data_IF_238637003090
#
_entry.id   IF_238637003090
#
_cell.length_a   1.000
_cell.length_b   1.000
_cell.length_c   1.000
_cell.angle_alpha   90.00
_cell.angle_beta   90.00
_cell.angle_gamma   90.00
#
_symmetry.space_group_name_H-M   'P 1'
#
loop_
_entity.id
_entity.type
_entity.pdbx_description
1 polymer ?
#
# COMPACT_ATOMS: atom_id res chain seq x y z
N UNK A 1 24.51 12.94 -7.39
CA UNK A 1 23.74 13.55 -5.71
C UNK A 1 23.17 12.15 -5.61
N UNK A 2 23.53 11.23 -4.51
CA UNK A 2 22.14 10.04 -4.48
C UNK A 2 21.32 10.67 -3.39
N UNK A 3 20.18 10.51 -3.52
CA UNK A 3 18.60 11.00 -3.27
C UNK A 3 18.69 9.89 -1.73
N UNK A 4 18.86 10.82 -0.79
CA UNK A 4 19.17 10.22 0.34
C UNK A 4 17.45 9.95 0.55
N UNK A 5 17.18 9.11 1.18
CA UNK A 5 15.80 8.79 1.79
C UNK A 5 15.73 9.59 3.22
N UNK A 6 15.17 10.48 3.00
CA UNK A 6 14.81 11.04 4.46
C UNK A 6 13.58 10.31 5.20
N UNK A 7 13.78 10.37 6.53
CA UNK A 7 12.70 9.71 7.12
C UNK A 7 11.69 10.13 7.77
N UNK A 8 11.63 11.34 7.29
CA UNK A 8 10.39 12.54 7.41
C UNK A 8 9.70 12.27 6.23
N UNK A 9 10.21 11.83 4.93
CA UNK A 9 9.08 12.03 4.07
C UNK A 9 8.52 10.55 3.99
N UNK A 10 7.08 10.37 3.17
CA UNK A 10 6.55 9.27 3.29
C UNK A 10 6.80 8.12 1.94
N UNK A 11 7.05 7.23 2.63
CA UNK A 11 7.25 5.96 1.71
C UNK A 11 6.47 5.40 1.27
N UNK A 12 6.21 5.56 0.11
CA UNK A 12 4.28 4.94 -0.45
C UNK A 12 5.12 3.33 -1.06
N UNK A 13 4.31 2.61 -0.92
CA UNK A 13 4.43 1.29 -1.19
C UNK A 13 3.48 0.58 -1.81
N UNK A 14 3.50 -0.19 -2.69
CA UNK A 14 2.43 -1.30 -3.23
C UNK A 14 2.74 -2.74 -3.06
N UNK A 15 2.00 -3.24 -3.15
CA UNK A 15 2.02 -4.65 -2.90
C UNK A 15 1.19 -4.89 -4.06
N UNK A 16 1.46 -6.34 -4.40
CA UNK A 16 0.82 -7.19 -5.39
C UNK A 16 1.36 -6.79 -7.04
N UNK A 17 0.65 -7.64 -7.79
CA UNK A 17 1.45 -7.98 -8.91
C UNK A 17 0.70 -7.26 -10.48
N UNK A 18 1.64 -6.91 -10.84
CA UNK A 18 1.00 -6.05 -12.34
C UNK A 18 0.01 -6.67 -13.31
N UNK A 19 0.14 -7.91 -12.96
CA UNK A 19 0.02 -8.49 -14.52
C UNK A 19 -0.88 -9.87 -13.66
N UNK A 20 -1.85 -9.28 -12.35
CA UNK A 20 -2.68 -10.37 -12.11
C UNK A 20 -3.71 -9.47 -11.67
N UNK A 21 -4.63 -8.83 -12.77
CA UNK A 21 -6.02 -7.95 -13.22
C UNK A 21 -5.72 -6.60 -11.61
N UNK A 22 -6.77 -6.91 -10.93
CA UNK A 22 -6.88 -6.00 -9.95
C UNK A 22 -5.95 -5.70 -9.05
N UNK A 23 -5.36 -7.17 -8.84
CA UNK A 23 -3.71 -7.30 -7.74
C UNK A 23 -2.91 -6.18 -8.42
N UNK A 24 -2.88 -5.02 -9.08
CA UNK A 24 -2.01 -4.00 -10.09
C UNK A 24 -2.42 -3.01 -9.37
N UNK A 25 -3.27 -2.88 -8.70
CA UNK A 25 -4.32 -1.66 -8.68
C UNK A 25 -3.10 -0.76 -7.49
N UNK A 26 -2.04 -1.63 -6.54
CA UNK A 26 -1.36 -0.73 -6.17
C UNK A 26 -0.41 -0.72 -6.83
N UNK A 27 0.58 -1.07 -7.76
CA UNK A 27 1.30 -0.41 -8.58
C UNK A 27 0.56 1.00 -9.27
N UNK A 28 -0.06 0.61 -9.82
CA UNK A 28 -0.80 1.13 -10.46
C UNK A 28 -1.02 2.82 -9.49
N UNK A 29 -1.54 2.94 -8.98
CA UNK A 29 -1.47 3.69 -8.18
C UNK A 29 -0.10 4.85 -7.89
N UNK A 30 1.18 3.87 -7.43
CA UNK A 30 1.69 4.44 -7.27
C UNK A 30 2.80 5.06 -8.41
N UNK A 31 2.38 4.82 -9.52
CA UNK A 31 2.84 5.15 -11.12
C UNK A 31 1.99 6.30 -10.81
N UNK A 32 0.71 6.70 -10.33
CA UNK A 32 -0.06 7.97 -10.73
C UNK A 32 0.74 8.85 -10.03
N UNK A 33 0.88 8.33 -8.51
CA UNK A 33 1.20 9.38 -7.33
C UNK A 33 2.80 10.13 -7.78
N UNK A 34 3.82 8.84 -8.68
CA UNK A 34 4.81 9.26 -8.78
C UNK A 34 4.81 10.56 -9.31
N UNK A 35 4.43 10.84 -10.07
CA UNK A 35 4.39 11.89 -11.52
C UNK A 35 3.54 13.18 -10.33
N UNK A 36 2.80 13.09 -9.20
CA UNK A 36 2.19 13.96 -8.55
C UNK A 36 3.36 14.65 -7.44
N UNK A 37 3.82 13.46 -7.14
CA UNK A 37 4.55 13.83 -5.66
C UNK A 37 6.27 13.92 -5.98
N UNK A 38 6.89 13.90 -7.17
CA UNK A 38 8.18 14.03 -7.34
C UNK A 38 8.88 14.46 -6.45
N UNK A 39 9.68 13.99 -5.72
CA UNK A 39 10.75 15.17 -5.36
C UNK A 39 10.39 14.87 -3.61
N UNK A 40 9.18 14.66 -3.07
CA UNK A 40 8.36 15.09 -1.67
C UNK A 40 7.93 13.47 -1.07
N UNK A 41 8.11 12.58 -2.13
CA UNK A 41 8.23 11.25 -1.19
C UNK A 41 8.77 10.39 -2.05
N UNK A 42 9.17 9.47 -1.19
CA UNK A 42 9.87 7.92 -1.52
C UNK A 42 8.61 6.74 -2.22
N UNK A 43 9.20 6.34 -3.05
CA UNK A 43 8.38 4.93 -3.78
C UNK A 43 9.22 3.74 -3.52
N UNK A 44 8.25 2.45 -3.41
CA UNK A 44 8.84 1.19 -3.38
C UNK A 44 8.21 0.56 -3.91
N UNK A 45 7.38 -0.36 -5.29
CA UNK A 45 7.32 -1.22 -5.48
C UNK A 45 7.56 -2.74 -4.92
N UNK A 46 7.18 -3.41 -3.69
CA UNK A 46 7.64 -4.23 -3.13
C UNK A 46 6.76 -5.46 -4.08
N UNK A 47 5.94 -5.52 -4.68
CA UNK A 47 5.18 -6.73 -4.80
C UNK A 47 4.59 -7.75 -4.03
N UNK A 48 5.17 -8.78 -3.55
CA UNK A 48 5.16 -9.93 -2.83
C UNK A 48 6.20 -9.77 -1.88
N UNK A 49 7.53 -9.70 -2.25
CA UNK A 49 8.81 -9.38 -1.62
C UNK A 49 8.63 -8.84 -0.37
N UNK A 50 8.13 -9.61 0.81
CA UNK A 50 8.24 -8.81 2.30
C UNK A 50 9.42 -8.35 2.93
N UNK A 51 10.21 -9.24 2.33
CA UNK A 51 11.51 -8.99 3.51
C UNK A 51 11.97 -7.65 2.74
N UNK A 52 11.96 -7.58 1.33
CA UNK A 52 12.70 -6.19 0.84
C UNK A 52 11.25 -4.87 1.55
N UNK A 53 10.05 -5.20 1.48
CA UNK A 53 9.58 -4.55 2.24
C UNK A 53 10.20 -3.90 4.15
N UNK A 54 10.26 -5.21 4.50
CA UNK A 54 11.08 -4.66 5.95
C UNK A 54 12.37 -4.06 6.00
N UNK A 55 13.11 -4.56 5.39
CA UNK A 55 14.34 -4.09 5.01
C UNK A 55 14.35 -2.35 4.84
N UNK A 56 13.04 -1.90 4.34
CA UNK A 56 12.83 -0.77 3.47
C UNK A 56 12.02 0.67 4.28
N UNK A 57 11.75 0.04 5.30
CA UNK A 57 10.09 0.95 6.22
C UNK A 57 10.53 1.12 7.47
N UNK A 58 11.81 0.59 7.82
CA UNK A 58 12.15 0.71 9.62
C UNK A 58 12.19 2.44 10.03
N UNK A 59 11.83 2.81 11.12
CA UNK A 59 11.62 4.03 11.34
C UNK A 59 10.74 4.85 10.44
N UNK A 60 10.48 4.41 8.82
CA UNK A 60 9.97 5.59 7.67
C UNK A 60 8.57 5.69 8.50
N UNK A 61 7.96 6.50 8.02
CA UNK A 61 6.09 6.87 8.15
C UNK A 61 5.94 5.89 6.55
N UNK A 62 5.19 5.27 6.47
CA UNK A 62 4.76 3.87 5.27
C UNK A 62 3.07 4.62 4.96
N UNK A 63 3.01 4.58 3.59
CA UNK A 63 1.74 4.70 3.08
C UNK A 63 1.58 3.50 2.34
N UNK A 64 0.91 2.21 2.49
CA UNK A 64 0.82 0.89 1.89
C UNK A 64 -0.52 0.56 0.82
N UNK A 65 -0.26 0.37 -0.47
CA UNK A 65 -1.33 0.27 -0.95
C UNK A 65 -1.13 -1.40 -1.58
N UNK A 66 -2.48 -1.84 -1.50
CA UNK A 66 -2.62 -3.51 -2.00
C UNK A 66 -4.17 -3.41 -2.17
N UNK A 67 -4.11 -5.13 -2.84
CA UNK A 67 -5.75 -5.31 -3.59
C UNK A 67 -5.97 -6.20 -2.20
N UNK A 68 -6.88 -6.01 -1.55
CA UNK A 68 -7.70 -7.19 -1.12
C UNK A 68 -9.20 -7.91 -1.46
N UNK A 69 -9.07 -9.20 -1.12
CA UNK A 69 -10.12 -10.29 -1.28
C UNK A 69 -11.75 -9.86 -0.01
N UNK A 70 -12.65 -9.65 -0.53
CA UNK A 70 -13.43 -9.60 0.66
C UNK A 70 -15.02 -10.25 0.22
N UNK A 71 -15.35 -10.86 0.60
CA UNK A 71 -17.56 -11.09 0.69
C UNK A 71 -17.91 -9.99 0.88
N UNK A 72 -17.44 -9.20 1.80
CA UNK A 72 -18.40 -8.45 2.39
C UNK A 72 -18.19 -6.78 1.59
N UNK A 73 -17.09 -6.36 1.39
CA UNK A 73 -16.85 -5.39 0.33
C UNK A 73 -17.43 -4.93 -0.83
N UNK A 74 -17.60 -4.07 -1.57
CA UNK A 74 -17.98 -4.12 -2.83
C UNK A 74 -16.54 -3.84 -3.28
N UNK A 75 -16.40 -4.37 -4.76
CA UNK A 75 -15.53 -4.02 -5.08
C UNK A 75 -15.03 -2.65 -5.56
N UNK A 76 -13.92 -1.91 -5.98
CA UNK A 76 -13.72 -0.76 -5.59
C UNK A 76 -13.22 -0.31 -4.39
N UNK A 77 -13.81 -0.52 -3.67
CA UNK A 77 -14.06 0.01 -2.36
C UNK A 77 -13.28 0.00 -1.30
N UNK A 78 -12.39 1.14 -0.60
CA UNK A 78 -11.40 1.40 0.07
C UNK A 78 -11.23 1.63 0.97
N UNK A 79 -10.40 1.00 2.01
CA UNK A 79 -10.66 0.58 3.52
C UNK A 79 -9.05 0.89 3.73
N UNK A 80 -9.29 2.06 4.77
CA UNK A 80 -8.19 2.51 5.31
C UNK A 80 -8.00 1.76 7.10
N UNK A 81 -6.41 1.66 7.19
CA UNK A 81 -6.11 1.10 8.58
C UNK A 81 -4.90 1.72 8.76
N UNK A 82 -4.90 1.45 10.10
CA UNK A 82 -3.83 1.62 11.26
C UNK A 82 -2.73 0.39 11.25
N UNK A 83 -1.47 0.07 10.49
CA UNK A 83 -0.87 -1.33 10.28
C UNK A 83 -0.37 -1.43 11.36
N UNK A 84 -0.29 -0.77 12.26
CA UNK A 84 0.63 -0.70 13.59
C UNK A 84 -0.34 -1.32 15.09
N UNK A 85 -1.20 -0.94 14.94
CA UNK A 85 -2.44 -1.62 15.61
C UNK A 85 -2.65 -2.83 15.48
N UNK A 86 -3.61 -3.32 16.64
CA UNK A 86 -3.63 -4.89 16.65
C UNK A 86 -4.52 -5.46 16.15
N UNK A 87 -5.51 -4.62 15.39
CA UNK A 87 -6.53 -5.33 14.28
C UNK A 87 -5.94 -4.74 13.06
N UNK A 88 -5.16 -5.22 12.20
CA UNK A 88 -4.80 -4.86 10.88
C UNK A 88 -6.02 -4.74 9.52
N UNK A 89 -6.61 -6.05 9.68
CA UNK A 89 -7.68 -6.15 8.67
C UNK A 89 -8.73 -7.16 9.60
N UNK A 90 -10.26 -6.82 8.91
CA UNK A 90 -11.64 -7.90 9.22
C UNK A 90 -10.77 -9.37 8.52
N UNK A 91 -11.20 -10.06 9.96
CA UNK A 91 -11.10 -11.45 9.46
C UNK A 91 -11.60 -12.02 8.25
N UNK A 92 -12.61 -11.92 7.79
CA UNK A 92 -13.09 -11.99 6.47
C UNK A 92 -12.45 -11.20 5.06
N UNK A 93 -11.21 -10.61 5.38
CA UNK A 93 -10.62 -9.89 4.51
C UNK A 93 -9.20 -10.86 4.11
N UNK A 94 -8.80 -10.47 3.26
CA UNK A 94 -7.53 -10.89 3.06
C UNK A 94 -6.53 -10.34 1.53
N UNK A 95 -5.49 -10.22 1.89
CA UNK A 95 -4.34 -9.84 0.97
C UNK A 95 -4.89 -10.65 -0.61
N UNK A 96 -4.78 -10.08 -1.78
CA UNK A 96 -4.57 -10.44 -2.80
C UNK A 96 -3.18 -11.43 -3.15
N UNK A 97 -2.46 -10.99 -2.22
CA UNK A 97 -0.78 -11.67 -2.33
C UNK A 97 -0.33 -12.88 -1.51
N UNK A 98 -0.18 -13.81 -2.31
CA UNK A 98 0.32 -15.66 -2.27
C UNK A 98 1.30 -15.45 -0.89
N UNK A 99 1.04 -16.01 -0.43
CA UNK A 99 2.02 -16.42 0.55
C UNK A 99 2.43 -15.41 1.90
N UNK A 100 3.49 -14.87 1.80
CA UNK A 100 3.79 -14.23 2.91
C UNK A 100 3.27 -13.29 3.18
N UNK A 101 2.31 -12.89 4.01
CA UNK A 101 1.58 -11.69 4.32
C UNK A 101 1.92 -10.30 4.94
N UNK A 102 1.20 -9.45 5.17
CA UNK A 102 1.07 -8.21 5.32
C UNK A 102 2.05 -8.46 7.25
N UNK A 103 0.94 -9.38 7.57
CA UNK A 103 0.58 -9.46 9.24
C UNK A 103 2.09 -9.88 9.29
N UNK A 104 2.21 -11.09 8.66
CA UNK A 104 3.85 -11.86 8.95
C UNK A 104 5.37 -10.93 8.88
N UNK A 105 5.17 -9.79 8.02
CA UNK A 105 5.97 -8.88 7.50
C UNK A 105 5.82 -7.78 8.68
N UNK A 106 4.79 -7.33 9.38
CA UNK A 106 5.03 -6.71 10.90
C UNK A 106 5.58 -7.21 12.07
N UNK A 107 5.14 -9.15 11.89
CA UNK A 107 5.95 -9.69 12.99
C UNK A 107 7.35 -9.64 12.63
N UNK A 108 7.45 -10.21 11.43
CA UNK A 108 9.14 -9.93 11.26
C UNK A 108 9.69 -8.93 11.49
N UNK A 109 9.34 -7.88 11.29
CA UNK A 109 9.88 -6.56 11.77
C UNK A 109 9.61 -6.30 13.14
N UNK A 110 8.63 -6.33 13.99
CA UNK A 110 8.51 -6.42 15.46
C UNK A 110 10.17 -7.22 15.72
N UNK A 111 10.05 -8.44 15.37
CA UNK A 111 11.48 -9.86 15.55
C UNK A 111 12.69 -8.95 15.32
N UNK A 112 13.04 -8.33 14.36
CA UNK A 112 14.04 -7.61 14.10
C UNK A 112 14.33 -6.35 13.99
N UNK A 113 13.34 -5.56 15.02
CA UNK A 113 13.77 -4.28 15.70
C UNK A 113 13.34 -3.39 14.94
N UNK A 114 12.87 -3.91 13.50
CA UNK A 114 12.52 -3.22 12.02
C UNK A 114 11.44 -3.05 11.78
N UNK A 115 10.78 -2.46 12.34
CA UNK A 115 9.43 -1.63 12.25
C UNK A 115 9.08 -0.41 11.78
N UNK A 116 8.13 -0.04 10.72
CA UNK A 116 7.85 1.57 10.36
C UNK A 116 7.55 2.61 11.47
N UNK A 117 7.66 3.98 11.27
CA UNK A 117 7.35 4.60 13.26
C UNK A 117 5.80 4.98 12.82
N UNK A 118 5.42 4.69 11.54
CA UNK A 118 3.71 5.14 11.27
C UNK A 118 3.14 3.96 9.92
N UNK A 119 2.25 3.31 9.86
CA UNK A 119 1.90 2.57 8.56
C UNK A 119 0.27 2.68 8.37
N UNK A 120 0.48 3.61 7.59
CA UNK A 120 -1.09 3.88 7.07
C UNK A 120 -1.14 2.85 5.96
N UNK A 121 -2.40 1.30 6.10
CA UNK A 121 -2.41 0.79 5.04
C UNK A 121 -4.16 1.78 4.24
N UNK A 122 -3.99 1.68 2.70
CA UNK A 122 -4.85 1.53 1.70
C UNK A 122 -5.09 0.32 0.97
N UNK A 123 -6.32 0.18 1.31
CA UNK A 123 -6.61 -1.33 0.57
C UNK A 123 -7.78 -1.36 -0.56
N UNK A 124 -8.14 -1.81 -1.47
CA UNK A 124 -8.51 -1.58 -2.62
C UNK A 124 -9.01 -3.23 -2.66
N UNK A 125 -10.57 -3.11 -2.59
CA UNK A 125 -11.58 -4.42 -2.39
C UNK A 125 -11.27 -4.41 -4.32
N UNK A 126 -10.54 -5.60 -4.48
CA UNK A 126 -10.39 -6.23 -5.71
C UNK A 126 -11.70 -7.12 -6.71
N UNK A 127 -12.18 -7.04 -7.50
CA UNK A 127 -13.12 -8.03 -8.37
C UNK A 127 -12.90 -9.17 -9.28
N UNK A 128 -11.33 -8.72 -9.88
CA UNK A 128 -11.06 -9.75 -10.28
C UNK A 128 -9.51 -10.18 -10.70
N UNK A 129 -8.89 -10.87 -10.18
CA UNK A 129 -7.44 -11.04 -9.93
C UNK A 129 -6.46 -12.40 -10.88
N UNK A 130 -7.22 -12.35 -11.87
CA UNK A 130 -6.53 -13.30 -13.09
C UNK A 130 -5.25 -12.92 -13.56
N UNK A 131 -4.99 -13.96 -14.67
CA UNK A 131 -4.05 -12.88 -15.34
C UNK A 131 -4.34 -12.29 -16.30
N UNK A 132 -4.66 -10.96 -16.36
CA UNK A 132 -4.39 -9.81 -17.34
C UNK A 132 -3.45 -8.69 -16.77
N UNK A 133 -3.43 -7.25 -17.32
CA UNK A 133 -2.61 -6.42 -17.11
C UNK A 133 -3.45 -4.96 -17.07
N UNK A 134 -4.34 -5.53 -16.60
CA UNK A 134 -5.66 -3.87 -16.75
C UNK A 134 -6.50 -4.57 -15.22
N UNK A 135 -6.73 -3.15 -14.89
CA UNK A 135 -7.88 -3.40 -13.62
C UNK A 135 -9.49 -3.09 -14.14
N UNK A 136 -10.55 -3.85 -13.25
CA UNK A 136 -11.90 -4.08 -13.68
C UNK A 136 -12.41 -2.48 -13.51
N UNK A 137 -13.13 -1.86 -14.22
CA UNK A 137 -13.70 -0.31 -13.90
C UNK A 137 -13.94 -0.37 -12.62
N UNK A 138 -14.45 -0.81 -11.69
CA UNK A 138 -15.25 -1.08 -10.16
C UNK A 138 -13.63 -0.30 -9.84
N UNK A 139 -12.51 -0.84 -9.90
CA UNK A 139 -11.39 -0.92 -9.01
C UNK A 139 -10.75 0.10 -9.91
N UNK A 140 -10.90 0.23 -10.83
CA UNK A 140 -10.25 1.84 -11.67
C UNK A 140 -11.12 3.36 -10.63
N UNK A 141 -12.27 2.73 -10.82
CA UNK A 141 -12.91 3.92 -10.11
C UNK A 141 -12.45 4.16 -8.43
N UNK A 142 -12.40 3.30 -8.00
CA UNK A 142 -11.68 3.05 -6.62
C UNK A 142 -10.01 3.72 -6.51
N UNK A 143 -9.18 3.42 -7.73
CA UNK A 143 -8.45 3.40 -7.05
C UNK A 143 -8.55 5.47 -7.67
N UNK A 144 -9.26 5.99 -8.61
CA UNK A 144 -8.79 7.28 -8.61
C UNK A 144 -9.43 7.63 -7.35
N UNK A 145 -10.76 7.60 -6.74
CA UNK A 145 -11.11 7.81 -5.06
C UNK A 145 -9.75 7.80 -4.02
N UNK A 146 -8.80 6.76 -3.98
CA UNK A 146 -7.76 6.25 -3.22
C UNK A 146 -6.52 7.27 -3.82
N UNK A 147 -6.32 7.57 -4.80
CA UNK A 147 -5.54 8.62 -5.22
C UNK A 147 -5.67 10.00 -4.85
N UNK A 148 -7.06 10.42 -4.96
CA UNK A 148 -7.41 11.54 -4.40
C UNK A 148 -7.43 11.93 -2.44
N UNK A 149 -7.75 10.32 -1.85
CA UNK A 149 -7.34 10.62 -0.22
C UNK A 149 -6.13 10.15 0.52
N UNK A 150 -5.08 9.59 -0.66
CA UNK A 150 -3.78 9.46 -0.36
C UNK A 150 -3.36 10.94 -0.57
N UNK A 151 -3.45 11.64 -1.84
CA UNK A 151 -2.96 12.96 -2.06
C UNK A 151 -3.48 13.88 -0.24
N UNK A 152 -4.93 13.87 -0.24
CA UNK A 152 -5.08 14.56 0.94
C UNK A 152 -4.44 14.23 1.78
N UNK A 153 -4.18 13.08 2.45
CA UNK A 153 -3.53 12.97 3.52
C UNK A 153 -2.08 13.24 3.63
N UNK A 154 -1.49 12.98 2.83
CA UNK A 154 -0.06 13.21 2.20
C UNK A 154 0.05 14.56 2.42
N UNK A 155 -0.61 15.50 2.00
CA UNK A 155 -0.48 17.14 2.26
C UNK A 155 -1.06 17.66 3.23
N UNK A 156 -2.19 17.26 3.81
CA UNK A 156 -2.70 17.53 5.20
C UNK A 156 -1.54 16.58 6.30
N UNK A 157 -1.12 15.76 6.16
CA UNK A 157 0.18 15.72 7.07
C UNK A 157 1.59 16.48 7.18
N UNK A 158 1.77 16.89 5.63
CA UNK A 158 2.75 17.82 5.63
C UNK A 158 2.80 19.42 5.76
N UNK A 159 1.69 19.38 6.30
CA UNK A 159 1.47 20.56 5.93
C UNK A 159 0.88 20.96 8.20
N UNK A 160 0.99 20.15 8.52
CA UNK A 160 0.95 19.81 10.23
C UNK A 160 2.52 20.01 10.60
N UNK A 161 2.96 21.38 11.27
CA UNK A 161 4.47 21.15 11.79
C UNK A 161 4.27 20.97 13.15
#
# INVERSE_FOLDING_TARGET
>A
MSQKESPERWLLVSLGNRFRGDDGVGPYLLDKLRSQLKGSADFLESGNDMVTLVGHWKDRQVCLVDAILSDEQKSGELIRADGLADIIAPSNCTTSSHGFNLREAIDLGRVLGALPRRLEIFSICAENISSCDHLTAAVRLGAERAEQELLAFLQGDNGQS
#
